data_IF_626296769141
#
_entry.id   IF_626296769141
#
_cell.length_a   1.000
_cell.length_b   1.000
_cell.length_c   1.000
_cell.angle_alpha   90.00
_cell.angle_beta   90.00
_cell.angle_gamma   90.00
#
_symmetry.space_group_name_H-M   'P 1'
#
loop_
_entity.id
_entity.type
_entity.pdbx_description
1 polymer ?
#
# COMPACT_ATOMS: atom_id res chain seq x y z
N UNK A 1 -10.39 24.14 -5.55
CA UNK A 1 -9.13 22.61 -6.65
C UNK A 1 -9.50 21.94 -5.32
N UNK A 2 -9.54 20.69 -5.62
CA UNK A 2 -10.53 19.46 -4.93
C UNK A 2 -9.51 19.07 -3.79
N UNK A 3 -9.69 18.44 -3.15
CA UNK A 3 -8.31 18.29 -1.65
C UNK A 3 -7.68 16.85 -2.57
N UNK A 4 -8.68 16.10 -3.38
CA UNK A 4 -8.33 14.37 -3.97
C UNK A 4 -6.87 14.91 -4.79
N UNK A 5 -6.95 16.24 -5.77
CA UNK A 5 -6.14 16.51 -6.98
C UNK A 5 -4.91 17.47 -5.89
N UNK A 6 -5.18 17.79 -4.51
CA UNK A 6 -3.48 18.12 -3.57
C UNK A 6 -3.23 17.08 -3.63
N UNK A 7 -3.43 15.86 -2.51
CA UNK A 7 -2.91 15.18 -2.17
C UNK A 7 -1.90 14.50 -3.09
N UNK A 8 -2.80 13.90 -4.37
CA UNK A 8 -2.50 13.56 -5.70
C UNK A 8 -0.69 14.07 -5.67
N UNK A 9 -0.60 15.64 -5.97
CA UNK A 9 0.39 16.41 -6.30
C UNK A 9 1.35 15.86 -5.19
N UNK A 10 0.92 16.24 -4.21
CA UNK A 10 2.27 16.01 -3.26
C UNK A 10 2.34 14.74 -2.97
N UNK A 11 1.68 13.78 -3.31
CA UNK A 11 2.49 12.49 -3.46
C UNK A 11 2.98 12.05 -4.29
N UNK A 12 3.30 12.93 -5.72
CA UNK A 12 4.17 13.06 -6.72
C UNK A 12 5.35 13.72 -6.23
N UNK A 13 5.20 14.68 -5.71
CA UNK A 13 6.55 15.96 -5.21
C UNK A 13 7.10 14.70 -4.02
N UNK A 14 6.31 13.73 -3.38
CA UNK A 14 6.94 12.77 -2.32
C UNK A 14 8.25 12.38 -2.62
N UNK A 15 9.47 12.46 -2.07
CA UNK A 15 10.98 12.06 -1.70
C UNK A 15 10.28 10.44 -1.71
N UNK A 16 11.21 9.58 -2.28
CA UNK A 16 11.25 7.96 -1.85
C UNK A 16 10.83 7.21 -0.58
N UNK A 17 11.80 8.25 0.00
CA UNK A 17 11.97 8.00 1.79
C UNK A 17 11.01 8.36 2.19
N UNK A 18 10.11 9.35 2.17
CA UNK A 18 8.91 9.68 2.73
C UNK A 18 7.84 9.02 2.55
N UNK A 19 7.85 7.80 1.23
CA UNK A 19 6.96 7.07 1.25
C UNK A 19 7.02 5.60 1.42
N UNK A 20 8.50 5.27 2.01
CA UNK A 20 9.04 3.93 2.85
C UNK A 20 8.55 4.46 4.13
N UNK A 21 8.63 5.29 4.82
CA UNK A 21 8.18 6.06 6.30
C UNK A 21 6.94 5.90 6.31
N UNK A 22 6.15 6.34 5.27
CA UNK A 22 4.82 6.16 5.34
C UNK A 22 4.09 4.88 5.48
N UNK A 23 4.79 4.14 4.89
CA UNK A 23 4.14 2.54 4.61
C UNK A 23 4.82 1.93 5.71
N UNK A 24 5.61 2.55 6.55
CA UNK A 24 6.25 1.65 7.71
C UNK A 24 5.25 1.64 8.91
N UNK A 25 4.96 3.12 9.05
CA UNK A 25 3.83 3.87 9.86
C UNK A 25 2.41 3.35 9.64
N UNK A 26 2.02 2.47 8.20
CA UNK A 26 0.95 2.27 8.26
C UNK A 26 1.10 0.57 9.07
N UNK A 27 2.28 0.11 8.20
CA UNK A 27 2.27 -1.33 8.99
C UNK A 27 2.18 -1.60 10.13
N UNK A 28 3.07 -0.50 10.80
CA UNK A 28 3.00 -0.50 12.33
C UNK A 28 1.03 0.07 13.04
N UNK A 29 1.02 0.41 12.80
CA UNK A 29 -0.79 0.73 12.65
C UNK A 29 -2.03 -0.41 12.48
N UNK A 30 -1.38 -1.03 11.57
CA UNK A 30 -1.93 -2.54 11.22
C UNK A 30 -1.85 -3.33 11.78
N UNK A 31 -0.58 -3.43 13.08
CA UNK A 31 0.14 -4.63 13.90
C UNK A 31 -0.93 -3.59 15.34
N UNK A 32 -0.89 -2.22 15.70
CA UNK A 32 -1.68 -1.69 16.57
C UNK A 32 -3.12 -1.78 16.70
N UNK A 33 -3.31 -2.07 15.61
CA UNK A 33 -5.26 -2.18 15.51
C UNK A 33 -5.18 -3.96 15.67
N UNK A 34 -4.57 -4.38 15.30
CA UNK A 34 -4.83 -6.43 15.78
C UNK A 34 -4.47 -5.85 17.59
N UNK A 35 -4.09 -5.31 17.93
CA UNK A 35 -3.79 -5.48 19.40
C UNK A 35 -5.34 -4.50 19.76
N UNK A 36 -5.79 -4.19 18.97
CA UNK A 36 -7.19 -3.36 19.91
C UNK A 36 -6.40 -2.02 20.56
N UNK A 37 -5.44 -1.10 19.54
CA UNK A 37 -5.20 -0.03 20.40
C UNK A 37 -6.25 1.15 19.25
N UNK A 38 -6.41 2.12 19.95
CA UNK A 38 -7.88 2.68 19.13
C UNK A 38 -7.33 3.78 19.08
N UNK A 39 -5.79 4.00 19.66
CA UNK A 39 -4.86 5.63 19.61
C UNK A 39 -3.70 5.13 19.45
N UNK A 40 -2.71 6.27 19.17
CA UNK A 40 -1.74 6.24 19.94
C UNK A 40 -0.68 7.62 19.48
N UNK A 41 0.54 7.54 20.00
CA UNK A 41 1.32 8.87 19.83
C UNK A 41 2.17 8.84 18.32
N UNK A 42 2.45 9.92 18.12
CA UNK A 42 4.14 9.79 17.43
C UNK A 42 5.00 8.58 17.91
N UNK A 43 5.24 9.19 19.25
CA UNK A 43 6.06 8.27 20.06
C UNK A 43 6.21 6.66 20.10
N UNK A 44 4.65 5.98 19.94
CA UNK A 44 4.23 4.79 19.66
C UNK A 44 4.97 4.26 18.26
N UNK A 45 4.83 5.60 16.89
CA UNK A 45 5.32 4.70 16.19
C UNK A 45 6.90 5.47 15.71
N UNK A 46 7.08 6.22 16.47
CA UNK A 46 8.94 6.51 16.32
C UNK A 46 9.32 4.93 16.93
N UNK A 47 9.16 4.29 18.13
CA UNK A 47 9.39 3.62 18.32
C UNK A 47 9.15 2.06 17.83
N UNK A 48 7.90 1.95 16.96
CA UNK A 48 7.61 0.73 16.13
C UNK A 48 8.44 1.11 14.93
N UNK A 49 9.21 1.71 14.45
CA UNK A 49 9.50 2.07 13.00
C UNK A 49 10.87 2.75 13.19
N UNK A 50 11.58 2.70 14.11
CA UNK A 50 12.80 3.49 13.92
C UNK A 50 13.22 4.99 13.79
N UNK A 51 12.18 5.59 13.47
CA UNK A 51 11.85 7.10 13.27
C UNK A 51 12.03 7.82 14.58
N UNK A 52 12.28 9.18 14.67
CA UNK A 52 12.04 9.99 15.38
C UNK A 52 10.48 10.49 15.72
N UNK A 53 10.03 10.78 16.90
CA UNK A 53 8.67 11.14 16.92
C UNK A 53 8.89 12.86 16.26
N UNK A 54 9.90 13.68 16.43
CA UNK A 54 10.27 14.74 15.25
C UNK A 54 9.45 14.81 14.17
N UNK A 55 10.36 13.00 13.32
CA UNK A 55 10.29 12.61 11.94
C UNK A 55 9.01 12.32 11.91
N UNK A 56 7.98 11.72 12.41
CA UNK A 56 6.80 11.52 12.60
C UNK A 56 5.82 12.35 12.17
N UNK A 57 6.20 13.57 12.92
CA UNK A 57 5.15 14.46 13.18
C UNK A 57 5.20 15.62 11.83
N UNK A 58 6.30 15.46 11.29
CA UNK A 58 7.24 16.40 10.32
C UNK A 58 6.64 15.65 9.01
N UNK A 59 6.94 14.50 8.87
CA UNK A 59 5.67 13.59 7.81
C UNK A 59 4.53 13.33 7.75
N UNK A 60 4.03 13.73 8.77
CA UNK A 60 2.38 13.86 8.57
C UNK A 60 2.37 15.25 8.25
N UNK A 61 2.78 16.52 9.11
CA UNK A 61 2.44 17.97 8.80
C UNK A 61 2.68 18.07 7.29
N UNK A 62 3.52 17.42 6.65
CA UNK A 62 4.19 17.18 5.27
C UNK A 62 2.83 16.95 4.19
N UNK A 63 1.96 15.77 4.64
CA UNK A 63 1.03 15.00 3.96
C UNK A 63 -0.40 15.56 4.49
N UNK A 64 -0.40 16.93 4.88
CA UNK A 64 -1.76 17.29 5.59
C UNK A 64 -3.02 16.36 6.49
N UNK A 65 -1.86 15.12 7.13
CA UNK A 65 -1.98 14.41 7.96
C UNK A 65 -2.63 14.78 9.33
N UNK A 66 -4.14 15.45 9.39
CA UNK A 66 -4.78 15.36 10.52
C UNK A 66 -4.48 14.76 12.14
N UNK A 67 -4.33 15.67 13.13
CA UNK A 67 -4.46 14.95 14.17
C UNK A 67 -3.74 15.86 15.38
N UNK A 68 -4.00 15.42 16.78
CA UNK A 68 -4.21 16.27 17.69
C UNK A 68 -2.96 16.03 18.84
N UNK A 69 -2.39 17.33 18.94
CA UNK A 69 -0.78 17.18 19.52
C UNK A 69 -0.95 16.63 20.80
N UNK A 70 -2.09 16.55 21.80
CA UNK A 70 -2.32 16.33 23.17
C UNK A 70 -3.28 15.22 22.82
N UNK A 71 -4.27 14.80 21.94
CA UNK A 71 -4.92 13.61 22.28
C UNK A 71 -4.55 12.26 21.18
N UNK A 72 -3.29 12.30 20.42
CA UNK A 72 -3.18 11.40 19.48
C UNK A 72 -3.89 11.67 18.50
N UNK A 73 -3.36 9.92 17.71
CA UNK A 73 -4.01 9.94 16.20
C UNK A 73 -5.49 8.72 16.25
N UNK A 74 -6.51 8.93 16.02
CA UNK A 74 -7.13 7.32 15.55
C UNK A 74 -6.43 6.51 15.03
N UNK A 75 -6.48 5.34 15.18
CA UNK A 75 -5.67 4.29 14.40
C UNK A 75 -6.14 3.95 13.17
N UNK A 76 -7.17 3.65 13.18
CA UNK A 76 -8.54 3.76 11.82
C UNK A 76 -8.28 4.67 10.95
N UNK A 77 -9.03 5.98 11.43
CA UNK A 77 -8.72 7.01 10.86
C UNK A 77 -7.54 7.66 9.90
N UNK A 78 -6.05 7.47 10.71
CA UNK A 78 -4.78 7.27 10.22
C UNK A 78 -4.62 6.58 9.63
N UNK A 79 -4.88 4.78 9.58
CA UNK A 79 -4.85 3.87 8.46
C UNK A 79 -5.59 4.15 6.91
N UNK A 80 -6.62 5.09 7.37
CA UNK A 80 -7.06 5.48 6.06
C UNK A 80 -6.70 6.38 5.37
N UNK A 81 -6.45 7.72 5.95
CA UNK A 81 -5.68 8.60 5.62
C UNK A 81 -4.02 8.42 4.98
N UNK A 82 -3.03 6.89 5.25
CA UNK A 82 -2.21 6.44 5.12
C UNK A 82 -2.47 5.55 3.59
N UNK A 83 -3.52 5.01 3.75
CA UNK A 83 -4.20 4.44 2.77
C UNK A 83 -4.64 5.30 0.94
N UNK A 84 -4.86 6.18 1.80
CA UNK A 84 -5.49 7.53 0.53
C UNK A 84 -3.59 7.98 -0.03
N UNK A 85 -2.86 8.32 0.31
CA UNK A 85 -1.96 8.42 0.79
C UNK A 85 -1.08 7.86 -0.24
N UNK A 86 -1.15 6.74 -0.28
CA UNK A 86 -0.04 5.30 -0.29
C UNK A 86 -0.79 5.14 -1.51
N UNK A 87 -1.85 5.49 -1.89
CA UNK A 87 -3.00 5.28 -2.90
C UNK A 87 -3.15 2.73 -3.02
N UNK A 88 -3.39 2.94 -1.30
CA UNK A 88 -3.77 1.37 -1.32
C UNK A 88 -5.05 1.40 -0.90
N UNK A 89 -6.10 2.39 -0.99
CA UNK A 89 -7.47 1.77 -1.43
C UNK A 89 -7.84 1.86 -2.84
N UNK A 90 -6.99 1.59 -3.72
CA UNK A 90 -7.63 1.32 -4.65
C UNK A 90 -6.94 -0.11 -5.36
N UNK A 91 -7.30 -0.56 -6.24
CA UNK A 91 -7.36 -1.95 -6.69
C UNK A 91 -6.26 -1.84 -8.13
N UNK A 92 -5.11 -2.03 -8.00
CA UNK A 92 -4.25 -2.03 -9.21
C UNK A 92 -3.96 -3.23 -10.00
N UNK A 93 -4.56 -3.01 -10.89
CA UNK A 93 -4.94 -4.01 -12.23
C UNK A 93 -3.25 -4.29 -12.30
N UNK A 94 -2.81 -5.73 -12.76
CA UNK A 94 -1.22 -5.81 -13.49
C UNK A 94 -1.46 -7.31 -14.12
N UNK A 95 -0.33 -7.39 -15.59
CA UNK A 95 -0.03 -8.41 -15.94
C UNK A 95 1.01 -9.29 -15.69
N UNK A 96 0.73 -10.22 -15.76
CA UNK A 96 2.03 -10.94 -15.92
C UNK A 96 2.83 -11.73 -17.12
N UNK A 97 4.70 -11.72 -16.54
CA UNK A 97 4.73 -12.25 -17.89
C UNK A 97 6.03 -13.44 -17.61
N UNK A 98 5.60 -14.67 -18.69
CA UNK A 98 5.97 -15.71 -18.02
C UNK A 98 5.01 -16.69 -17.10
N UNK A 99 4.10 -17.58 -17.46
CA UNK A 99 3.62 -18.92 -16.80
C UNK A 99 4.28 -20.02 -16.64
N UNK A 100 5.43 -19.88 -15.84
CA UNK A 100 6.39 -20.76 -15.85
C UNK A 100 6.13 -21.37 -14.02
N UNK A 101 7.19 -22.33 -13.39
CA UNK A 101 6.44 -22.31 -12.20
C UNK A 101 6.43 -21.14 -11.21
N UNK A 102 6.87 -20.17 -11.18
CA UNK A 102 7.52 -19.07 -10.28
C UNK A 102 5.89 -18.00 -10.58
N UNK A 103 5.50 -17.94 -11.87
CA UNK A 103 4.63 -17.96 -12.54
C UNK A 103 3.07 -18.31 -11.80
N UNK A 104 2.59 -19.44 -11.83
CA UNK A 104 1.90 -19.83 -11.68
C UNK A 104 1.77 -19.80 -10.47
N UNK A 105 2.92 -19.79 -9.47
CA UNK A 105 2.82 -19.66 -8.12
C UNK A 105 2.12 -18.37 -7.64
N UNK A 106 2.49 -17.26 -8.41
CA UNK A 106 2.48 -15.23 -8.27
C UNK A 106 0.85 -15.46 -8.58
N UNK A 107 0.32 -16.28 -9.40
CA UNK A 107 -1.27 -16.25 -10.09
C UNK A 107 -1.96 -17.05 -8.60
N UNK A 108 -1.53 -17.36 -8.02
CA UNK A 108 -2.32 -18.32 -7.14
C UNK A 108 -2.38 -17.84 -5.51
N UNK A 109 -1.02 -16.32 -5.57
CA UNK A 109 -1.20 -16.28 -4.35
C UNK A 109 -2.06 -15.10 -3.79
N UNK A 110 -2.42 -15.35 -2.64
CA UNK A 110 -3.73 -14.38 -1.87
C UNK A 110 -3.45 -13.36 -1.43
N UNK A 111 -1.82 -12.95 -1.07
CA UNK A 111 -1.60 -11.71 -0.65
C UNK A 111 -1.92 -10.93 -1.46
N UNK A 112 -1.46 -11.16 -2.62
CA UNK A 112 -2.07 -9.77 -4.29
C UNK A 112 -3.32 -9.08 -3.68
N UNK A 113 -4.46 -10.15 -3.73
CA UNK A 113 -5.45 -9.21 -3.32
C UNK A 113 -6.12 -8.49 -1.92
N UNK A 114 -5.36 -8.86 -0.65
CA UNK A 114 -5.17 -8.32 0.42
C UNK A 114 -4.01 -7.04 0.20
N UNK A 115 -2.64 -6.71 -0.99
CA UNK A 115 -2.75 -6.00 -0.99
C UNK A 115 -2.99 -4.82 -2.27
N UNK A 116 -4.30 -4.79 -2.58
CA UNK A 116 -5.06 -4.38 -3.71
C UNK A 116 -3.96 -4.43 -4.47
N UNK A 117 -3.88 -6.05 -4.80
CA UNK A 117 -3.36 -5.95 -6.60
C UNK A 117 -4.12 -7.33 -7.20
N UNK A 118 -4.42 -6.78 -8.32
CA UNK A 118 -4.96 -7.79 -9.20
C UNK A 118 -4.21 -8.34 -10.57
N UNK A 119 -4.07 -9.21 -10.18
CA UNK A 119 -3.23 -9.80 -11.47
C UNK A 119 -4.51 -9.96 -12.43
N UNK A 120 -4.61 -9.18 -13.74
CA UNK A 120 -5.99 -9.60 -14.78
C UNK A 120 -5.64 -10.70 -15.95
N UNK A 121 -4.03 -11.13 -16.26
CA UNK A 121 -3.85 -11.44 -17.64
C UNK A 121 -2.48 -12.30 -17.65
N UNK A 122 -1.91 -13.03 -17.78
CA UNK A 122 -0.37 -13.77 -17.60
C UNK A 122 -0.32 -13.47 -19.23
N UNK A 123 0.73 -13.75 -19.49
CA UNK A 123 1.38 -13.96 -21.17
C UNK A 123 2.70 -15.07 -21.33
N UNK A 124 2.77 -15.80 -21.90
CA UNK A 124 4.10 -16.66 -22.08
C UNK A 124 3.97 -16.73 -23.76
N UNK A 125 5.05 -17.65 -24.11
CA UNK A 125 5.76 -17.81 -25.43
C UNK A 125 5.51 -19.21 -25.75
N UNK A 126 5.42 -19.75 -24.34
CA UNK A 126 5.12 -21.57 -24.69
C UNK A 126 3.26 -21.59 -24.88
N UNK A 127 2.81 -21.99 -26.28
CA UNK A 127 1.44 -22.08 -26.66
C UNK A 127 0.99 -23.43 -25.54
N UNK A 128 1.90 -24.25 -25.07
CA UNK A 128 1.07 -25.33 -23.99
C UNK A 128 0.77 -24.88 -22.56
N UNK A 129 0.97 -23.31 -22.79
CA UNK A 129 1.00 -23.01 -21.79
C UNK A 129 -0.45 -21.88 -21.82
N UNK A 130 -0.68 -22.02 -23.09
CA UNK A 130 -2.05 -20.95 -23.07
C UNK A 130 -3.59 -21.65 -22.68
N UNK A 131 -4.44 -20.77 -21.57
CA UNK A 131 -5.67 -21.12 -21.67
C UNK A 131 -6.45 -20.11 -21.20
N UNK A 132 -7.03 -19.49 -21.83
CA UNK A 132 -7.82 -18.45 -21.99
C UNK A 132 -9.61 -18.40 -21.40
N UNK A 133 -9.49 -19.33 -20.86
CA UNK A 133 -11.16 -20.11 -20.10
C UNK A 133 -10.90 -19.93 -18.46
N UNK A 134 -9.21 -19.86 -18.41
CA UNK A 134 -9.08 -19.83 -16.63
C UNK A 134 -9.24 -18.52 -16.19
N UNK A 135 -9.48 -18.11 -15.34
CA UNK A 135 -9.48 -16.93 -14.50
C UNK A 135 -8.55 -16.20 -14.53
N UNK A 136 -7.95 -16.17 -14.54
CA UNK A 136 -6.74 -15.70 -15.07
C UNK A 136 -6.13 -15.78 -16.26
N UNK A 137 -6.73 -15.81 -17.39
CA UNK A 137 -6.27 -15.96 -18.69
C UNK A 137 -4.32 -15.89 -19.03
N UNK A 138 -3.93 -16.76 -19.91
CA UNK A 138 -3.07 -17.14 -20.21
C UNK A 138 -2.44 -16.79 -21.71
N UNK A 139 -1.94 -15.96 -22.33
CA UNK A 139 -2.54 -15.52 -24.14
C UNK A 139 -1.06 -15.28 -24.13
N UNK A 140 -0.67 -15.74 -25.57
CA UNK A 140 0.13 -15.67 -26.30
C UNK A 140 0.99 -13.95 -26.47
N UNK A 141 2.27 -13.81 -26.30
CA UNK A 141 3.09 -12.42 -26.45
C UNK A 141 3.33 -13.25 -27.85
N UNK A 142 3.22 -11.77 -28.54
CA UNK A 142 2.97 -11.69 -30.12
C UNK A 142 4.13 -10.28 -30.44
#
# INVERSE_FOLDING_TARGET
MDQSRKLNLRSQMANKNDIIRLSRYRNALIRFRALNFVKVFSDNLADATGASAVQVRKDFSTFDIAGNRRGGYQVEELIKQLNKILNKDTIHKFIEVGAGNLGKALLRYPGFARSGIKIIACFDIDPAKYDREAEIPVLPIE
#
